data_IF_980166541468
#
_entry.id   IF_980166541468
#
_cell.length_a   1.000
_cell.length_b   1.000
_cell.length_c   1.000
_cell.angle_alpha   90.00
_cell.angle_beta   90.00
_cell.angle_gamma   90.00
#
_symmetry.space_group_name_H-M   'P 1'
#
loop_
_entity.id
_entity.type
_entity.pdbx_description
1 polymer ?
#
# COMPACT_ATOMS: atom_id res chain seq x y z
N UNK A 1 -16.11 -6.98 58.81
CA UNK A 1 -15.52 -8.11 57.82
C UNK A 1 -15.91 -7.61 56.79
N UNK A 2 -14.48 -7.00 55.69
CA UNK A 2 -14.47 -5.95 54.89
C UNK A 2 -14.48 -7.00 53.68
N UNK A 3 -15.45 -6.91 53.17
CA UNK A 3 -15.10 -7.38 51.23
C UNK A 3 -14.21 -6.93 50.72
N UNK A 4 -13.34 -7.12 50.10
CA UNK A 4 -12.41 -7.01 48.91
C UNK A 4 -12.93 -7.29 47.57
N UNK A 5 -13.59 -6.51 46.90
CA UNK A 5 -13.79 -6.76 45.63
C UNK A 5 -12.54 -6.88 44.90
N UNK A 6 -12.52 -7.86 44.41
CA UNK A 6 -11.33 -7.65 43.13
C UNK A 6 -11.81 -7.76 42.06
N UNK A 7 -11.56 -6.58 41.32
CA UNK A 7 -11.58 -5.90 40.05
C UNK A 7 -10.90 -6.63 38.80
N UNK A 8 -11.18 -7.86 38.61
CA UNK A 8 -10.24 -8.71 37.42
C UNK A 8 -10.54 -7.76 36.31
N UNK A 9 -9.56 -6.94 35.59
CA UNK A 9 -9.32 -5.73 34.81
C UNK A 9 -8.74 -7.21 33.46
N UNK A 10 -9.86 -7.61 32.84
CA UNK A 10 -9.42 -8.31 32.05
C UNK A 10 -8.97 -7.56 30.66
N UNK A 11 -7.71 -7.22 30.44
CA UNK A 11 -6.97 -6.71 29.43
C UNK A 11 -7.15 -7.89 28.28
N UNK A 12 -8.35 -7.71 27.05
CA UNK A 12 -8.07 -8.81 25.96
C UNK A 12 -6.79 -8.15 24.80
N UNK A 13 -5.94 -9.34 24.80
CA UNK A 13 -4.91 -8.60 24.02
C UNK A 13 -5.35 -8.60 22.91
N UNK A 14 -5.14 -7.33 21.85
CA UNK A 14 -5.52 -6.93 20.49
C UNK A 14 -4.60 -7.95 19.83
N UNK A 15 -5.36 -9.11 19.05
CA UNK A 15 -4.67 -10.19 18.09
C UNK A 15 -3.84 -9.12 16.86
N UNK A 16 -3.04 -8.33 17.01
CA UNK A 16 -2.32 -7.46 15.75
C UNK A 16 -2.34 -8.74 14.51
N UNK A 17 -2.83 -8.21 13.30
CA UNK A 17 -3.22 -9.20 12.22
C UNK A 17 -1.60 -8.66 11.36
N UNK A 18 -0.75 -10.05 11.29
CA UNK A 18 0.28 -9.88 10.75
C UNK A 18 -0.23 -8.96 9.23
N UNK A 19 1.26 -8.22 8.54
CA UNK A 19 0.73 -8.18 7.03
C UNK A 19 1.10 -9.46 6.25
N UNK A 20 0.11 -9.42 5.30
CA UNK A 20 0.06 -10.51 4.42
C UNK A 20 0.45 -9.91 3.11
N UNK A 21 1.25 -10.22 2.25
CA UNK A 21 1.79 -10.17 1.23
C UNK A 21 0.86 -10.38 -0.14
N UNK A 22 0.22 -9.47 -0.75
CA UNK A 22 -0.84 -9.66 -2.09
C UNK A 22 0.52 -9.86 -3.26
N UNK A 23 1.03 -9.14 -3.88
CA UNK A 23 2.01 -8.77 -5.06
C UNK A 23 3.77 -8.71 -4.08
N UNK A 24 4.78 -8.72 -4.64
CA UNK A 24 5.86 -9.09 -4.55
C UNK A 24 6.74 -9.34 -5.82
N UNK A 25 8.07 -8.22 -6.38
CA UNK A 25 8.32 -8.62 -7.38
C UNK A 25 9.96 -7.66 -7.46
N UNK A 26 11.08 -8.58 -7.23
CA UNK A 26 12.25 -8.55 -7.33
C UNK A 26 13.35 -7.75 -8.32
N UNK A 27 12.18 -7.91 -9.55
CA UNK A 27 12.73 -7.29 -10.75
C UNK A 27 13.79 -8.02 -11.44
N UNK A 28 14.42 -9.43 -10.42
CA UNK A 28 15.47 -10.31 -10.99
C UNK A 28 15.67 -10.95 -12.48
N UNK A 29 14.51 -10.58 -13.60
CA UNK A 29 14.87 -11.10 -14.77
C UNK A 29 15.79 -10.38 -15.72
N UNK A 30 15.32 -10.67 -16.91
CA UNK A 30 16.36 -10.45 -18.10
C UNK A 30 16.14 -9.32 -18.50
N UNK A 31 17.50 -8.58 -18.62
CA UNK A 31 17.06 -7.28 -19.38
C UNK A 31 17.12 -7.01 -20.64
N UNK A 32 16.98 -7.89 -21.40
CA UNK A 32 16.43 -8.24 -22.62
C UNK A 32 14.93 -8.89 -22.81
N UNK A 33 14.45 -9.48 -21.80
CA UNK A 33 13.37 -9.97 -21.55
C UNK A 33 12.35 -8.37 -21.14
N UNK A 34 10.76 -8.45 -21.77
CA UNK A 34 9.76 -7.58 -21.62
C UNK A 34 9.27 -7.83 -20.07
N UNK A 35 9.19 -7.28 -18.92
CA UNK A 35 8.07 -7.05 -18.18
C UNK A 35 6.63 -7.81 -18.26
N UNK A 36 6.13 -7.24 -19.41
CA UNK A 36 4.97 -7.35 -19.64
C UNK A 36 4.82 -8.82 -20.04
N UNK A 37 3.35 -10.07 -19.35
CA UNK A 37 3.25 -10.92 -19.34
C UNK A 37 3.86 -11.60 -18.33
N UNK A 38 4.86 -11.29 -17.92
CA UNK A 38 5.67 -12.21 -16.51
C UNK A 38 4.87 -11.64 -15.57
N UNK A 39 4.85 -13.06 -14.27
CA UNK A 39 4.55 -12.80 -13.12
C UNK A 39 4.91 -11.97 -11.74
N UNK A 40 4.58 -11.40 -11.17
CA UNK A 40 5.21 -11.68 -9.97
C UNK A 40 6.11 -12.04 -8.88
N UNK A 41 6.90 -12.38 -8.51
CA UNK A 41 7.54 -13.48 -7.85
C UNK A 41 6.57 -14.02 -6.22
N UNK A 42 5.46 -13.50 -5.38
CA UNK A 42 4.86 -13.66 -4.99
C UNK A 42 3.19 -12.97 -5.60
N UNK A 43 2.40 -13.58 -5.80
CA UNK A 43 0.99 -13.38 -5.84
C UNK A 43 0.21 -14.21 -5.19
N UNK A 44 -1.38 -13.59 -4.72
CA UNK A 44 -2.21 -13.69 -3.81
C UNK A 44 -3.23 -13.75 -4.39
N UNK A 45 -4.33 -14.88 -4.96
CA UNK A 45 -5.60 -14.47 -4.96
C UNK A 45 -6.89 -13.80 -4.31
N UNK A 46 -6.24 -13.46 -3.12
CA UNK A 46 -7.22 -12.93 -1.64
C UNK A 46 -6.63 -10.87 -1.86
N UNK A 47 -7.58 -10.75 -0.90
CA UNK A 47 -7.60 -9.51 -0.58
C UNK A 47 -7.41 -8.38 -1.46
N UNK A 48 -7.81 -8.64 -2.30
CA UNK A 48 -7.96 -8.00 -3.55
C UNK A 48 -6.75 -8.13 -4.64
N UNK A 49 -5.62 -9.49 -4.41
CA UNK A 49 -5.18 -9.90 -5.89
C UNK A 49 -5.58 -10.46 -6.29
N UNK A 50 -5.01 -11.04 -7.11
CA UNK A 50 -5.25 -12.19 -8.18
C UNK A 50 -3.88 -13.55 -8.42
N UNK A 51 -4.24 -14.50 -8.61
CA UNK A 51 -3.80 -15.83 -8.00
C UNK A 51 -3.21 -16.01 -9.82
N UNK A 52 -3.56 -15.27 -10.78
CA UNK A 52 -2.79 -15.89 -11.83
C UNK A 52 -2.76 -14.29 -12.36
N UNK A 53 -2.27 -13.06 -11.50
CA UNK A 53 -1.98 -11.85 -11.70
C UNK A 53 -0.64 -11.91 -12.78
N UNK A 54 0.00 -11.17 -14.15
CA UNK A 54 0.60 -10.80 -14.44
C UNK A 54 1.33 -9.57 -15.02
N UNK A 55 1.79 -9.23 -15.38
CA UNK A 55 2.39 -7.45 -15.72
C UNK A 55 1.73 -7.41 -16.78
N UNK A 56 0.53 -6.10 -17.05
CA UNK A 56 0.09 -5.60 -18.05
C UNK A 56 0.92 -4.29 -18.21
N UNK A 57 2.27 -4.54 -18.91
CA UNK A 57 3.35 -3.21 -19.66
C UNK A 57 3.37 -2.55 -20.84
N UNK A 58 3.42 -1.62 -21.10
CA UNK A 58 4.18 -1.04 -22.00
C UNK A 58 5.64 -1.70 -22.28
N UNK A 59 5.82 -2.69 -23.32
CA UNK A 59 7.00 -3.60 -24.01
C UNK A 59 7.94 -2.62 -24.07
N UNK A 60 7.98 -1.40 -24.52
CA UNK A 60 9.31 -0.70 -25.29
C UNK A 60 9.58 0.06 -23.38
N UNK A 61 9.24 -0.18 -22.89
CA UNK A 61 9.50 0.55 -21.57
C UNK A 61 10.20 -0.20 -20.41
N UNK A 62 8.68 -1.03 -19.79
CA UNK A 62 9.36 -1.88 -18.54
C UNK A 62 10.37 -3.51 -19.13
N UNK A 63 11.08 -3.40 -18.48
CA UNK A 63 12.27 -5.07 -18.65
C UNK A 63 11.81 -5.89 -17.61
N UNK A 64 12.00 -7.19 -17.54
CA UNK A 64 11.99 -8.07 -16.48
C UNK A 64 12.69 -7.73 -15.15
N UNK A 65 14.02 -7.21 -15.90
CA UNK A 65 15.20 -6.71 -14.92
C UNK A 65 14.73 -5.79 -14.10
N UNK A 66 13.72 -5.51 -14.22
CA UNK A 66 13.23 -3.79 -13.48
C UNK A 66 14.22 -2.64 -14.30
N UNK A 67 14.69 -2.22 -15.13
CA UNK A 67 15.20 -1.25 -16.21
C UNK A 67 14.02 -0.73 -16.96
N UNK A 68 13.71 0.33 -16.71
CA UNK A 68 12.52 1.17 -17.15
C UNK A 68 13.43 2.29 -18.54
N UNK A 69 13.20 1.73 -19.97
CA UNK A 69 13.83 3.09 -20.46
C UNK A 69 12.72 4.11 -21.29
N UNK A 70 13.39 5.01 -20.69
CA UNK A 70 12.49 6.35 -20.87
C UNK A 70 12.73 6.85 -22.47
N UNK A 71 11.39 7.13 -22.99
CA UNK A 71 11.00 8.04 -23.73
C UNK A 71 10.04 9.23 -23.66
N UNK A 72 9.99 10.02 -24.53
CA UNK A 72 9.10 11.01 -25.09
C UNK A 72 7.68 10.93 -24.92
N UNK A 73 6.87 11.67 -24.53
CA UNK A 73 5.30 11.31 -25.21
C UNK A 73 4.52 11.22 -24.13
N UNK A 74 3.63 10.22 -24.09
CA UNK A 74 2.51 9.67 -22.57
C UNK A 74 3.72 9.10 -22.00
N UNK A 75 2.78 9.04 -20.19
CA UNK A 75 3.08 8.28 -19.53
C UNK A 75 3.22 6.95 -19.59
N UNK A 76 3.80 6.27 -19.40
CA UNK A 76 3.68 4.77 -19.79
C UNK A 76 3.72 3.96 -18.40
N UNK A 77 3.36 2.74 -18.18
CA UNK A 77 2.95 2.25 -17.04
C UNK A 77 3.43 0.44 -17.48
N UNK A 78 3.03 0.15 -16.09
CA UNK A 78 2.86 -1.18 -15.52
C UNK A 78 2.26 -1.85 -14.74
N UNK A 79 1.19 -2.31 -14.97
CA UNK A 79 0.24 -3.19 -14.36
C UNK A 79 -0.31 -4.33 -13.65
N UNK A 80 -0.41 -4.24 -12.36
CA UNK A 80 -1.13 -5.64 -11.79
C UNK A 80 -2.59 -5.65 -11.57
N UNK A 81 -3.41 -6.29 -11.91
CA UNK A 81 -5.14 -6.02 -11.35
C UNK A 81 -4.99 -6.67 -9.88
N UNK A 82 -5.36 -5.47 -9.55
CA UNK A 82 -5.97 -4.96 -8.15
C UNK A 82 -7.32 -4.30 -7.43
N UNK A 83 -8.47 -4.57 -6.51
CA UNK A 83 -9.19 -4.09 -6.51
C UNK A 83 -9.48 -4.20 -5.05
N UNK A 84 -9.29 -3.47 -4.06
CA UNK A 84 -9.38 -2.88 -2.34
C UNK A 84 -10.66 -3.37 -1.82
N UNK A 85 -10.80 -4.42 -0.70
CA UNK A 85 -11.25 -5.04 -0.24
C UNK A 85 -11.78 -3.66 1.77
N UNK A 86 -12.99 -3.19 1.28
CA UNK A 86 -13.16 -2.14 2.12
C UNK A 86 -12.67 -3.40 3.94
N UNK A 87 -12.57 -2.39 4.56
CA UNK A 87 -11.65 -3.09 6.44
C UNK A 87 -10.62 -3.83 6.23
N UNK A 88 -9.64 -3.28 5.04
CA UNK A 88 -8.62 -3.43 5.12
C UNK A 88 -7.25 -2.13 5.13
N UNK A 89 -5.83 -2.33 5.14
CA UNK A 89 -5.30 -1.23 5.16
C UNK A 89 -4.14 -1.86 4.53
N UNK A 90 -3.88 -0.93 2.86
CA UNK A 90 -3.17 -1.72 2.10
C UNK A 90 -1.71 -0.95 1.79
N UNK A 91 -0.44 -1.47 2.11
CA UNK A 91 0.57 -0.73 1.94
C UNK A 91 1.37 -0.71 0.38
N UNK A 92 1.71 -0.14 -0.23
CA UNK A 92 2.65 -0.26 -1.61
C UNK A 92 3.53 0.24 -1.37
N UNK A 93 4.68 -0.45 -1.86
CA UNK A 93 5.86 0.16 -1.12
C UNK A 93 6.84 -0.18 -3.11
N UNK A 94 7.92 1.05 -3.27
CA UNK A 94 8.78 0.62 -4.28
C UNK A 94 10.09 1.20 -4.34
N UNK A 95 10.79 0.39 -4.82
CA UNK A 95 12.40 1.33 -4.72
C UNK A 95 12.25 1.89 -5.93
N UNK A 96 12.91 3.11 -6.10
CA UNK A 96 12.89 3.76 -7.47
C UNK A 96 14.40 3.96 -7.16
N UNK A 97 15.13 4.01 -8.62
CA UNK A 97 16.23 4.82 -9.34
C UNK A 97 16.44 5.26 -10.59
N UNK A 98 16.27 6.70 -10.46
CA UNK A 98 16.49 7.15 -11.99
C UNK A 98 17.60 7.52 -12.52
N UNK A 99 18.19 7.53 -13.60
CA UNK A 99 19.55 7.53 -14.10
C UNK A 99 19.83 8.95 -14.93
N UNK A 100 18.65 9.78 -15.09
CA UNK A 100 19.16 10.82 -16.10
C UNK A 100 19.29 12.36 -15.10
N UNK A 101 19.61 13.10 -14.35
CA UNK A 101 19.66 14.24 -13.29
C UNK A 101 19.41 14.98 -14.32
N UNK A 102 19.50 15.65 -15.49
CA UNK A 102 19.65 16.57 -16.45
C UNK A 102 18.12 17.40 -16.54
N UNK A 103 16.79 16.55 -16.75
CA UNK A 103 15.47 17.49 -16.88
C UNK A 103 14.23 16.35 -16.32
N UNK A 104 13.49 17.12 -16.44
CA UNK A 104 12.05 16.86 -16.09
C UNK A 104 11.72 15.28 -15.90
N UNK A 105 12.23 14.54 -14.96
CA UNK A 105 12.00 12.91 -15.29
C UNK A 105 11.30 12.01 -14.59
N UNK A 106 10.19 11.51 -14.48
CA UNK A 106 9.43 11.18 -13.40
C UNK A 106 8.66 9.70 -13.11
N UNK A 107 9.46 9.01 -12.33
CA UNK A 107 9.31 7.63 -11.87
C UNK A 107 7.99 7.64 -11.14
N UNK A 108 6.75 6.72 -10.89
CA UNK A 108 5.93 6.86 -10.67
C UNK A 108 5.39 5.33 -9.52
N UNK A 109 4.72 5.52 -8.79
CA UNK A 109 3.86 4.43 -8.35
C UNK A 109 2.48 4.66 -7.64
N UNK A 110 1.52 3.70 -7.95
CA UNK A 110 0.15 4.15 -7.07
C UNK A 110 -0.83 3.22 -7.20
N UNK A 111 -2.16 3.52 -7.66
CA UNK A 111 -3.43 2.86 -7.68
C UNK A 111 -3.62 3.67 -8.68
N UNK A 112 -4.76 2.83 -9.83
CA UNK A 112 -5.30 3.81 -10.77
C UNK A 112 -6.93 2.52 -11.44
N UNK A 113 -7.81 3.53 -11.27
CA UNK A 113 -8.84 2.42 -12.39
C UNK A 113 -8.64 2.54 -13.59
N UNK A 114 -7.52 3.06 -14.45
CA UNK A 114 -7.32 2.87 -16.11
C UNK A 114 -6.39 1.73 -16.19
N UNK A 115 -6.90 0.78 -17.16
CA UNK A 115 -5.90 -0.37 -17.59
C UNK A 115 -5.17 -0.06 -18.60
N UNK A 116 -4.79 1.29 -19.11
CA UNK A 116 -4.36 1.74 -20.31
C UNK A 116 -2.87 1.73 -20.09
N UNK A 117 -1.54 0.90 -20.79
CA UNK A 117 0.00 1.11 -20.36
C UNK A 117 0.18 1.84 -21.25
N UNK A 118 -0.42 3.08 -21.48
CA UNK A 118 0.03 4.58 -21.59
C UNK A 118 -1.58 5.13 -21.85
N UNK A 119 -1.17 6.57 -21.12
CA UNK A 119 -1.99 7.57 -21.10
C UNK A 119 -1.73 8.86 -20.24
N UNK A 120 -2.67 10.06 -19.94
CA UNK A 120 -2.29 10.78 -19.41
C UNK A 120 -2.32 10.51 -17.77
N UNK A 121 -1.25 11.55 -16.56
CA UNK A 121 -1.43 11.27 -15.65
C UNK A 121 -2.59 11.38 -14.94
N UNK A 122 -3.54 12.29 -15.48
CA UNK A 122 -4.86 13.17 -14.74
C UNK A 122 -5.64 11.40 -15.13
N UNK A 123 -5.71 10.96 -15.97
CA UNK A 123 -6.52 9.63 -16.75
C UNK A 123 -6.63 8.33 -15.33
N UNK A 124 -5.64 8.94 -14.74
CA UNK A 124 -5.29 7.32 -13.40
C UNK A 124 -6.58 7.47 -12.83
N UNK A 125 -7.22 8.61 -12.29
CA UNK A 125 -7.79 8.67 -11.32
C UNK A 125 -7.69 7.96 -10.11
N UNK A 126 -7.14 7.59 -9.35
CA UNK A 126 -6.25 7.02 -8.04
C UNK A 126 -5.36 7.75 -7.60
N UNK A 127 -5.07 7.75 -6.08
CA UNK A 127 -4.15 7.93 -5.37
C UNK A 127 -2.84 7.05 -6.08
N UNK A 128 -1.87 8.08 -6.41
CA UNK A 128 -0.61 7.86 -6.95
C UNK A 128 0.70 8.92 -6.90
N UNK A 129 1.59 8.50 -6.65
CA UNK A 129 3.37 9.78 -6.64
C UNK A 129 4.43 9.26 -7.15
N UNK A 130 4.50 10.44 -7.82
CA UNK A 130 5.73 10.54 -8.34
C UNK A 130 6.95 11.23 -8.13
N UNK A 131 7.97 11.21 -8.38
CA UNK A 131 9.55 11.74 -8.08
C UNK A 131 10.42 12.04 -9.00
N UNK A 132 10.57 13.33 -9.23
CA UNK A 132 11.62 13.48 -10.16
C UNK A 132 12.72 13.28 -10.11
N UNK A 133 13.88 12.94 -11.50
CA UNK A 133 15.13 12.47 -11.16
C UNK A 133 16.38 13.61 -10.60
N UNK A 134 15.70 14.96 -10.80
CA UNK A 134 16.52 15.94 -10.34
C UNK A 134 16.11 16.40 -8.77
N UNK A 135 15.30 15.28 -8.29
CA UNK A 135 14.70 15.27 -6.61
C UNK A 135 14.32 16.23 -6.23
N UNK A 136 13.96 17.52 -7.07
CA UNK A 136 13.14 18.85 -6.73
C UNK A 136 11.91 18.55 -6.94
N UNK A 137 11.05 17.80 -7.90
CA UNK A 137 9.72 17.43 -8.00
C UNK A 137 8.80 16.76 -7.47
N UNK A 138 8.35 16.75 -6.86
CA UNK A 138 7.20 15.20 -5.76
C UNK A 138 6.10 15.63 -5.96
N UNK A 139 5.45 14.55 -6.69
CA UNK A 139 3.76 15.13 -7.31
C UNK A 139 3.08 13.74 -6.42
N UNK A 140 1.91 14.40 -5.65
CA UNK A 140 1.02 13.13 -5.14
C UNK A 140 -0.23 13.76 -5.84
N UNK A 141 -0.79 12.91 -6.29
CA UNK A 141 -2.54 13.28 -7.10
C UNK A 141 -3.07 12.21 -6.25
N UNK A 142 -4.29 12.46 -5.64
CA UNK A 142 -5.38 11.55 -4.82
C UNK A 142 -6.11 11.11 -5.84
N UNK A 143 -6.44 11.16 -7.25
CA UNK A 143 -7.66 10.42 -7.78
C UNK A 143 -8.43 11.37 -8.10
N UNK A 144 -8.68 13.17 -8.01
CA UNK A 144 -8.70 14.42 -8.34
C UNK A 144 -8.43 15.67 -9.00
N UNK A 145 -7.95 15.49 -7.62
CA UNK A 145 -6.60 16.65 -7.80
C UNK A 145 -5.58 16.60 -7.74
N UNK A 146 -4.35 17.33 -8.67
CA UNK A 146 -2.81 17.08 -8.21
C UNK A 146 -2.82 17.84 -6.99
N UNK A 147 -2.35 16.90 -6.06
CA UNK A 147 -1.47 18.08 -4.65
C UNK A 147 0.09 18.14 -4.53
N UNK A 148 0.06 19.58 -4.56
CA UNK A 148 1.23 19.63 -4.19
C UNK A 148 1.10 20.17 -2.88
N UNK A 149 1.89 19.06 -2.03
CA UNK A 149 1.34 19.30 -0.83
C UNK A 149 1.31 20.61 0.43
N UNK A 150 0.25 21.35 0.36
CA UNK A 150 -0.48 22.51 0.75
C UNK A 150 0.28 24.05 -0.10
N UNK A 151 0.74 23.76 -1.04
CA UNK A 151 1.58 24.56 -1.74
C UNK A 151 1.99 24.45 -2.98
N UNK A 152 2.04 26.14 -3.95
CA UNK A 152 2.06 25.66 -5.06
C UNK A 152 3.70 25.06 -5.50
N UNK A 153 3.95 24.29 -6.74
CA UNK A 153 5.18 23.82 -7.21
C UNK A 153 5.83 23.49 -6.12
N UNK A 154 6.47 23.56 -5.39
CA UNK A 154 7.12 23.39 -4.23
C UNK A 154 8.81 22.26 -4.05
N UNK A 155 9.43 23.01 -4.76
CA UNK A 155 11.09 22.52 -4.90
C UNK A 155 11.33 21.95 -3.74
N UNK A 156 10.40 20.37 -3.26
CA UNK A 156 10.55 19.41 -2.58
C UNK A 156 12.31 19.10 -2.57
N UNK A 157 12.86 19.80 -1.59
CA UNK A 157 14.71 19.74 -1.81
C UNK A 157 14.97 18.23 -2.22
N UNK A 158 16.07 18.50 -3.25
CA UNK A 158 16.49 17.80 -4.19
C UNK A 158 17.03 16.20 -3.13
N UNK A 159 16.03 15.54 -3.50
CA UNK A 159 16.31 14.23 -3.31
C UNK A 159 17.77 13.38 -3.65
N UNK A 160 18.23 12.57 -3.02
CA UNK A 160 19.52 11.88 -3.55
C UNK A 160 18.56 10.69 -4.14
N UNK A 161 19.35 9.46 -4.64
CA UNK A 161 18.82 8.34 -5.45
C UNK A 161 19.75 7.00 -4.58
N UNK A 162 19.01 5.57 -4.41
CA UNK A 162 17.59 5.59 -4.69
C UNK A 162 17.39 6.04 -3.55
N UNK A 163 15.57 5.99 -3.82
CA UNK A 163 14.72 6.19 -2.76
C UNK A 163 13.46 4.80 -2.84
N UNK A 164 12.48 4.65 -1.96
CA UNK A 164 11.29 3.97 -1.83
C UNK A 164 10.19 4.99 -1.37
N UNK A 165 9.33 5.09 -2.57
CA UNK A 165 7.78 5.17 -2.45
C UNK A 165 7.12 4.36 -1.14
N UNK A 166 6.29 5.03 -0.54
CA UNK A 166 5.53 4.29 0.20
C UNK A 166 4.07 4.93 0.04
N UNK A 167 2.75 4.06 -0.19
CA UNK A 167 1.73 4.48 -0.53
C UNK A 167 0.79 3.67 0.62
N UNK A 168 0.40 4.32 1.61
CA UNK A 168 -0.90 3.33 2.39
C UNK A 168 -2.13 3.82 1.51
N UNK A 169 -3.31 2.88 1.79
CA UNK A 169 -4.30 3.32 1.32
C UNK A 169 -5.36 2.21 2.15
N UNK A 170 -6.12 2.90 3.34
CA UNK A 170 -7.02 2.37 4.70
C UNK A 170 -8.17 2.57 3.93
N UNK A 171 -8.84 1.42 3.84
CA UNK A 171 -10.20 1.24 3.43
C UNK A 171 -11.25 0.94 5.15
N UNK A 172 -10.84 0.85 6.15
CA UNK A 172 -11.28 0.71 7.65
C UNK A 172 -12.74 1.45 7.48
N UNK A 173 -12.41 2.86 7.49
CA UNK A 173 -13.88 3.84 7.15
C UNK A 173 -14.43 3.70 6.02
N UNK A 174 -15.59 4.42 5.82
CA UNK A 174 -16.90 4.34 4.62
C UNK A 174 -16.31 5.21 4.10
N UNK A 175 -15.48 6.17 4.52
CA UNK A 175 -14.87 7.39 3.69
C UNK A 175 -12.96 7.00 4.03
N UNK A 176 -12.18 6.38 2.64
CA UNK A 176 -11.38 5.71 2.83
C UNK A 176 -10.05 7.04 3.12
N UNK A 177 -8.86 6.25 3.37
CA UNK A 177 -8.00 7.53 3.60
C UNK A 177 -6.67 6.88 3.16
N UNK A 178 -5.27 7.93 2.19
CA UNK A 178 -4.62 7.71 1.69
C UNK A 178 -3.25 8.54 2.37
N UNK A 179 -2.33 7.70 2.40
CA UNK A 179 -1.41 8.78 3.46
C UNK A 179 0.31 8.21 2.45
N UNK A 180 1.31 8.81 2.01
CA UNK A 180 2.27 8.73 1.55
C UNK A 180 3.55 8.98 2.31
N UNK A 181 4.71 8.33 2.24
CA UNK A 181 6.11 8.83 2.03
C UNK A 181 7.18 8.48 1.30
N UNK A 182 8.27 9.72 1.20
CA UNK A 182 9.45 9.01 0.71
C UNK A 182 10.67 9.24 1.26
N UNK A 183 11.01 7.77 1.55
CA UNK A 183 12.28 7.78 2.27
C UNK A 183 13.60 7.83 1.06
N UNK A 184 14.96 8.57 1.51
CA UNK A 184 15.85 8.84 0.91
C UNK A 184 16.99 8.20 1.68
N UNK A 185 18.19 7.07 0.97
CA UNK A 185 18.91 6.42 1.07
C UNK A 185 20.21 7.27 1.88
N UNK A 186 20.27 8.12 1.20
CA UNK A 186 21.13 9.15 1.40
C UNK A 186 21.18 9.97 2.70
N UNK A 187 20.07 10.45 2.84
CA UNK A 187 19.70 11.39 4.28
C UNK A 187 19.39 10.17 5.46
N UNK A 188 18.92 8.94 4.99
CA UNK A 188 18.68 7.93 5.75
C UNK A 188 17.38 8.32 6.71
N UNK A 189 16.36 9.09 6.27
CA UNK A 189 15.09 9.69 6.60
C UNK A 189 14.05 9.93 5.61
N UNK A 190 13.06 9.93 5.94
CA UNK A 190 11.77 10.27 5.44
C UNK A 190 11.81 11.93 5.08
N UNK A 191 11.58 12.23 3.93
CA UNK A 191 12.03 13.62 2.83
C UNK A 191 10.59 14.17 2.67
N UNK A 192 9.44 13.63 2.72
CA UNK A 192 8.09 13.99 2.19
C UNK A 192 7.14 12.91 2.75
N UNK A 193 6.24 13.55 3.36
CA UNK A 193 4.95 12.68 3.72
C UNK A 193 3.48 13.38 3.62
N UNK A 194 2.63 12.85 3.59
CA UNK A 194 1.29 13.31 3.33
C UNK A 194 0.23 12.63 3.69
N UNK A 195 -1.36 13.38 3.94
CA UNK A 195 -2.29 12.16 3.90
C UNK A 195 -3.83 12.93 3.40
N UNK A 196 -4.54 12.51 2.66
CA UNK A 196 -5.77 12.50 2.49
C UNK A 196 -6.57 11.60 2.82
N UNK A 197 -7.83 12.05 2.87
CA UNK A 197 -8.97 11.99 3.45
C UNK A 197 -10.28 12.43 2.18
N UNK A 198 -10.73 11.06 1.73
CA UNK A 198 -11.66 11.17 0.96
C UNK A 198 -12.88 11.42 1.06
N UNK A 199 -13.86 12.44 0.36
CA UNK A 199 -14.90 12.77 0.27
C UNK A 199 -15.92 12.07 -0.51
N UNK A 200 -15.30 11.27 -1.59
CA UNK A 200 -15.66 10.01 -2.28
C UNK A 200 -14.58 9.05 -2.85
N UNK A 201 -15.12 7.75 -2.20
CA UNK A 201 -14.07 6.69 -2.30
C UNK A 201 -13.67 6.87 -3.85
N UNK A 202 -12.43 6.16 -4.30
CA UNK A 202 -11.73 6.31 -5.28
C UNK A 202 -12.13 4.68 -6.13
N UNK A 203 -12.33 4.91 -7.31
CA UNK A 203 -12.82 3.30 -7.66
C UNK A 203 -10.68 2.74 -8.10
N UNK A 204 -10.39 1.83 -7.50
CA UNK A 204 -9.04 1.14 -8.04
C UNK A 204 -9.30 -0.21 -8.75
N UNK A 205 -8.54 -0.43 -9.70
CA UNK A 205 -8.27 -2.02 -10.45
C UNK A 205 -7.22 -2.16 -10.59
N UNK A 206 -6.51 -1.32 -10.26
CA UNK A 206 -4.73 -1.47 -10.43
C UNK A 206 -4.00 -1.14 -9.56
N UNK A 207 -2.73 -1.65 -9.40
CA UNK A 207 -1.77 -0.72 -8.45
C UNK A 207 -0.58 -0.85 -9.83
N UNK A 208 0.51 0.31 -9.96
CA UNK A 208 1.13 -0.02 -11.34
C UNK A 208 2.43 0.91 -10.94
N UNK A 209 3.59 0.85 -11.51
CA UNK A 209 4.79 1.92 -11.86
C UNK A 209 4.85 2.30 -13.29
N UNK A 210 5.21 3.31 -13.11
CA UNK A 210 5.00 4.40 -14.26
C UNK A 210 5.83 5.06 -14.77
N UNK A 211 6.63 5.59 -16.13
CA UNK A 211 7.19 6.19 -16.20
C UNK A 211 6.80 7.90 -16.82
N UNK A 212 7.68 8.66 -17.14
CA UNK A 212 7.27 10.35 -17.15
C UNK A 212 8.85 10.51 -18.27
N UNK A 213 8.71 10.20 -19.11
CA UNK A 213 10.04 10.86 -19.85
C UNK A 213 11.20 10.17 -19.87
N UNK A 214 12.12 10.18 -18.79
CA UNK A 214 13.27 9.03 -18.86
C UNK A 214 13.46 8.28 -17.63
N UNK A 215 13.92 7.19 -18.20
CA UNK A 215 13.58 6.03 -17.23
C UNK A 215 14.71 6.16 -16.21
N UNK A 216 15.19 4.31 -15.47
CA UNK A 216 15.60 4.14 -14.27
C UNK A 216 15.51 2.85 -13.99
N UNK A 217 15.66 2.54 -12.96
CA UNK A 217 15.55 1.07 -12.19
C UNK A 217 14.39 0.99 -11.28
N UNK A 218 13.94 -0.11 -10.97
CA UNK A 218 12.93 -0.74 -10.24
C UNK A 218 13.68 -1.81 -9.38
N UNK A 219 13.71 -1.90 -8.47
CA UNK A 219 14.46 -3.48 -7.83
C UNK A 219 13.35 -3.78 -6.40
N UNK A 220 12.34 -2.89 -6.55
CA UNK A 220 11.58 -3.71 -5.56
C UNK A 220 10.66 -3.00 -5.84
N UNK A 221 9.48 -4.19 -5.87
CA UNK A 221 7.54 -3.49 -5.29
C UNK A 221 7.07 -4.88 -4.44
N UNK A 222 6.39 -4.23 -3.45
CA UNK A 222 5.50 -4.46 -2.48
C UNK A 222 3.99 -4.59 -2.24
N UNK A 223 3.38 -4.78 -2.50
CA UNK A 223 1.64 -4.97 -1.91
C UNK A 223 1.70 -5.64 -0.96
N UNK A 224 0.90 -4.63 0.09
CA UNK A 224 0.64 -5.87 1.40
C UNK A 224 -0.41 -5.59 2.07
N UNK A 225 -1.18 -5.97 3.26
CA UNK A 225 -2.47 -6.02 3.64
C UNK A 225 -2.61 -6.61 4.65
N UNK A 226 -3.15 -5.67 6.02
CA UNK A 226 -3.50 -5.97 7.27
C UNK A 226 -4.91 -6.00 7.61
N UNK A 227 -5.58 -6.75 7.22
CA UNK A 227 -7.18 -6.64 7.75
C UNK A 227 -7.48 -6.12 9.11
N UNK A 228 -8.69 -5.22 9.04
CA UNK A 228 -8.80 -5.22 10.39
C UNK A 228 -9.28 -5.86 11.65
N UNK A 229 -8.98 -5.82 12.75
CA UNK A 229 -9.43 -7.06 13.81
C UNK A 229 -10.98 -7.24 13.55
N UNK A 230 -11.30 -8.57 13.09
CA UNK A 230 -12.92 -8.23 12.75
C UNK A 230 -13.31 -8.11 14.35
N UNK A 231 -14.21 -7.19 14.70
CA UNK A 231 -14.99 -7.17 16.20
C UNK A 231 -15.97 -8.68 16.22
N UNK A 232 -16.15 -9.62 15.26
CA UNK A 232 -16.92 -10.65 15.90
C UNK A 232 -15.99 -11.51 16.64
N UNK A 233 -14.36 -11.88 16.47
CA UNK A 233 -13.31 -12.58 17.07
C UNK A 233 -13.30 -11.37 18.50
N UNK A 234 -13.65 -10.50 18.42
CA UNK A 234 -13.47 -9.85 19.53
C UNK A 234 -14.63 -10.23 20.79
N UNK A 235 -16.03 -10.17 19.95
CA UNK A 235 -16.94 -11.02 20.59
C UNK A 235 -17.22 -12.44 21.09
N UNK A 236 -16.60 -13.29 20.15
CA UNK A 236 -16.85 -14.70 20.16
C UNK A 236 -15.76 -14.86 21.45
N UNK A 237 -14.75 -14.09 21.95
CA UNK A 237 -14.04 -14.42 22.82
C UNK A 237 -14.79 -13.82 24.01
N UNK A 238 -15.48 -12.66 24.05
CA UNK A 238 -16.64 -12.03 25.52
C UNK A 238 -17.49 -13.49 25.91
N UNK A 239 -18.12 -13.84 25.12
CA UNK A 239 -18.76 -14.99 25.14
C UNK A 239 -18.22 -16.34 25.96
N UNK A 240 -16.87 -16.85 25.51
CA UNK A 240 -16.34 -17.88 25.89
C UNK A 240 -16.05 -17.63 27.34
N UNK A 241 -15.83 -16.41 27.42
CA UNK A 241 -15.39 -15.81 29.21
C UNK A 241 -16.63 -15.89 29.86
N UNK A 242 -17.98 -15.48 29.64
CA UNK A 242 -18.97 -15.56 30.20
C UNK A 242 -19.63 -16.66 30.54
N UNK A 243 -19.65 -17.89 29.77
CA UNK A 243 -19.89 -18.66 29.65
C UNK A 243 -19.03 -19.65 30.63
N UNK A 244 -17.96 -19.71 30.72
CA UNK A 244 -16.60 -19.93 32.05
C UNK A 244 -17.29 -19.12 33.78
N UNK A 245 -17.17 -18.34 33.64
CA UNK A 245 -18.08 -17.27 34.78
C UNK A 245 -19.14 -18.06 35.10
N UNK A 246 -20.05 -17.76 34.50
CA UNK A 246 -21.51 -18.98 34.64
C UNK A 246 -21.10 -20.29 34.81
N UNK A 247 -20.46 -20.90 34.83
CA UNK A 247 -20.08 -22.51 35.00
C UNK A 247 -19.15 -22.75 36.50
N UNK A 248 -18.13 -21.52 36.91
CA UNK A 248 -17.81 -21.37 37.79
C UNK A 248 -18.89 -21.02 38.89
N UNK A 249 -19.22 -19.84 38.97
CA UNK A 249 -20.60 -19.86 39.60
C UNK A 249 -21.61 -20.97 40.26
N UNK A 250 -22.09 -21.89 39.05
CA UNK A 250 -23.45 -22.60 39.25
C UNK A 250 -22.30 -24.21 40.16
N UNK A 251 -20.83 -24.17 40.21
CA UNK A 251 -19.97 -25.64 41.13
C UNK A 251 -19.91 -25.08 42.44
N UNK A 252 -19.78 -23.35 42.77
CA UNK A 252 -19.64 -23.44 43.86
C UNK A 252 -20.60 -23.43 45.44
N UNK A 253 -22.29 -23.45 44.24
CA UNK A 253 -23.24 -23.40 45.35
C UNK A 253 -23.57 -24.50 45.60
N UNK A 254 -23.46 -25.77 45.01
CA UNK A 254 -23.44 -27.41 45.57
C UNK A 254 -22.60 -27.90 46.40
N UNK A 255 -21.69 -26.78 47.09
CA UNK A 255 -20.70 -27.68 48.57
C UNK A 255 -21.37 -26.80 49.82
N UNK A 256 -22.13 -26.06 49.71
CA UNK A 256 -23.18 -25.79 50.92
C UNK A 256 -23.94 -25.96 51.73
N UNK A 257 -24.16 -26.91 50.94
CA UNK A 257 -25.71 -27.93 51.81
C UNK A 257 -25.50 -29.09 52.78
N UNK A 258 -24.67 -29.73 53.05
CA UNK A 258 -23.68 -30.71 53.69
C UNK A 258 -23.20 -30.57 55.18
N UNK A 259 -23.29 -29.91 55.92
CA UNK A 259 -23.13 -30.04 57.41
C UNK A 259 -24.00 -29.38 58.16
#
# INVERSE_FOLDING_TARGET
>A
MCAVLLAVTLVAPRLASAATVIYSDDFSGLSSANLDGTAPDTRSGTDGGSASATWIADTSAFKASGTVTGQSGNMRYALLAFTPIAGNIYTLKVDLNTTDFGSVNYLAAGFTSNAATSTSSTALNAPWMSMAANGVGKIYYNGQNQFSDGGTFGTAGSVSNPITLTLVLDTTSALWKTSYSVYDFTTLGVVSSGAYNYTVNPTITSVFIGDIIYGGTVDNFSLTVVPEPNAIALFGMAILVSVGLIRLRASRTRFATNS
#
